data_IF_950711972810
#
_entry.id   IF_950711972810
#
_cell.length_a   1.000
_cell.length_b   1.000
_cell.length_c   1.000
_cell.angle_alpha   90.00
_cell.angle_beta   90.00
_cell.angle_gamma   90.00
#
_symmetry.space_group_name_H-M   'P 1'
#
loop_
_entity.id
_entity.type
_entity.pdbx_description
1 polymer ?
#
# COMPACT_ATOMS: atom_id res chain seq x y z
N UNK A 1 -4.16 -14.55 -20.74
CA UNK A 1 -3.50 -13.53 -19.45
C UNK A 1 -2.28 -13.55 -20.09
N UNK A 2 -1.68 -12.57 -20.71
CA UNK A 2 -0.73 -12.18 -20.44
C UNK A 2 0.68 -12.36 -19.16
N UNK A 3 1.74 -12.77 -19.33
CA UNK A 3 2.91 -12.98 -17.87
C UNK A 3 2.42 -11.64 -17.42
N UNK A 4 2.90 -10.19 -17.95
CA UNK A 4 2.49 -8.80 -17.23
C UNK A 4 0.76 -8.53 -16.38
N UNK A 5 0.08 -9.33 -16.75
CA UNK A 5 -1.14 -9.30 -16.28
C UNK A 5 -1.20 -10.34 -14.74
N UNK A 6 -0.46 -11.49 -15.35
CA UNK A 6 -0.53 -12.68 -13.80
C UNK A 6 0.45 -12.18 -12.94
N UNK A 7 2.05 -11.26 -12.89
CA UNK A 7 2.12 -10.58 -12.15
C UNK A 7 1.98 -9.38 -11.63
N UNK A 8 0.58 -8.65 -12.09
CA UNK A 8 0.51 -8.08 -11.51
C UNK A 8 -0.76 -7.59 -10.55
N UNK A 9 -1.98 -9.08 -11.12
CA UNK A 9 -2.57 -9.97 -10.32
C UNK A 9 -2.03 -10.78 -9.23
N UNK A 10 -0.77 -10.82 -9.13
CA UNK A 10 -0.46 -11.39 -8.30
C UNK A 10 0.06 -10.70 -6.83
N UNK A 11 1.29 -9.50 -7.59
CA UNK A 11 1.18 -8.15 -6.75
C UNK A 11 -0.16 -7.33 -6.19
N UNK A 12 -0.66 -7.10 -6.86
CA UNK A 12 -2.42 -6.65 -5.82
C UNK A 12 -2.43 -7.42 -4.91
N UNK A 13 -2.52 -8.66 -5.46
CA UNK A 13 -2.83 -9.61 -3.82
C UNK A 13 -2.03 -9.72 -2.75
N UNK A 14 -0.84 -10.28 -3.27
CA UNK A 14 0.33 -9.84 -2.17
C UNK A 14 -0.06 -8.26 -1.27
N UNK A 15 -0.28 -7.14 -2.26
CA UNK A 15 -0.52 -5.70 -1.29
C UNK A 15 -1.67 -5.64 -0.50
N UNK A 16 -2.57 -6.77 -0.87
CA UNK A 16 -3.71 -6.50 -0.03
C UNK A 16 -3.74 -7.51 1.18
N UNK A 17 -2.71 -8.34 1.00
CA UNK A 17 -2.09 -9.42 2.37
C UNK A 17 -1.63 -8.34 3.10
N UNK A 18 -0.39 -7.70 2.57
CA UNK A 18 0.15 -6.74 3.53
C UNK A 18 -0.58 -5.58 4.15
N UNK A 19 -1.43 -4.94 3.38
CA UNK A 19 -2.26 -4.25 4.19
C UNK A 19 -3.33 -4.81 5.47
N UNK A 20 -3.69 -5.81 4.98
CA UNK A 20 -4.47 -6.89 6.03
C UNK A 20 -4.14 -7.18 7.12
N UNK A 21 -2.43 -7.47 7.12
CA UNK A 21 -1.73 -7.76 8.11
C UNK A 21 -0.92 -6.80 9.08
N UNK A 22 -0.46 -5.57 8.37
CA UNK A 22 -1.03 -4.05 8.81
C UNK A 22 -1.82 -3.64 9.67
N UNK A 23 -3.36 -3.41 9.46
CA UNK A 23 -4.43 -2.73 9.86
C UNK A 23 -4.05 -4.15 10.88
N UNK A 24 -4.21 -5.35 10.87
CA UNK A 24 -4.56 -6.41 12.50
C UNK A 24 -3.56 -5.92 13.14
N UNK A 25 -2.23 -5.72 12.57
CA UNK A 25 -1.03 -5.24 13.68
C UNK A 25 -1.65 -3.96 14.59
N UNK A 26 -2.13 -2.79 13.58
CA UNK A 26 -2.74 -1.58 13.96
C UNK A 26 -3.63 -1.69 15.33
N UNK A 27 -4.36 -2.69 14.71
CA UNK A 27 -5.67 -2.55 16.06
C UNK A 27 -5.39 -3.39 17.31
N UNK A 28 -4.64 -4.99 16.96
CA UNK A 28 -4.63 -5.71 17.55
C UNK A 28 -2.74 -5.15 18.73
N UNK A 29 -2.18 -5.02 18.05
CA UNK A 29 -1.06 -4.62 18.72
C UNK A 29 -1.37 -3.35 19.15
N UNK A 30 -1.99 -2.57 18.36
CA UNK A 30 -2.47 -0.86 19.22
C UNK A 30 -0.71 0.07 18.98
N UNK A 31 -0.44 -0.66 17.49
CA UNK A 31 1.09 -0.34 17.10
C UNK A 31 0.88 0.90 15.74
N UNK A 32 0.93 2.03 16.18
CA UNK A 32 1.06 3.13 15.20
C UNK A 32 1.78 2.67 13.81
N UNK A 33 2.74 2.13 13.88
CA UNK A 33 3.33 1.89 12.11
C UNK A 33 2.52 0.92 11.30
N UNK A 34 1.68 0.65 11.95
CA UNK A 34 0.98 -0.65 11.39
C UNK A 34 -0.40 -0.04 10.29
N UNK A 35 -0.81 1.29 11.05
CA UNK A 35 -1.92 2.46 10.56
C UNK A 35 -0.97 3.12 8.71
N UNK A 36 0.24 3.42 9.14
CA UNK A 36 1.25 4.00 8.26
C UNK A 36 1.32 2.99 7.19
N UNK A 37 1.73 1.66 7.42
CA UNK A 37 2.14 0.52 6.23
C UNK A 37 0.76 0.04 6.12
N UNK A 38 -0.30 -0.05 6.53
CA UNK A 38 -1.93 -0.35 6.08
C UNK A 38 -2.12 0.64 5.05
N UNK A 39 -2.13 1.94 5.28
CA UNK A 39 -2.37 3.05 4.35
C UNK A 39 -1.82 3.11 3.15
N UNK A 40 -0.23 2.86 3.16
CA UNK A 40 0.97 2.98 1.88
C UNK A 40 -0.28 1.54 1.13
N UNK A 41 -0.54 0.43 1.32
CA UNK A 41 -0.50 -0.32 0.93
C UNK A 41 -1.76 -0.68 0.30
N UNK A 42 -3.15 0.04 0.84
CA UNK A 42 -4.25 -0.12 0.75
C UNK A 42 -3.82 1.21 -0.14
N UNK A 43 -3.35 2.24 -0.53
CA UNK A 43 -3.62 2.79 -1.73
C UNK A 43 -2.95 2.59 -2.81
N UNK A 44 -1.85 1.50 -2.55
CA UNK A 44 -1.39 0.82 -3.85
C UNK A 44 -2.35 0.08 -4.36
N UNK A 45 -2.69 -0.37 -3.50
CA UNK A 45 -4.18 -2.00 -3.90
C UNK A 45 -5.20 -0.85 -4.77
N UNK A 46 -5.67 0.42 -4.12
CA UNK A 46 -6.48 1.24 -5.06
C UNK A 46 -6.21 1.48 -6.30
N UNK A 47 -4.55 2.00 -6.51
CA UNK A 47 -4.20 1.76 -7.79
C UNK A 47 -4.09 1.22 -8.96
N UNK A 48 -3.48 -0.34 -8.56
CA UNK A 48 -3.19 -1.34 -9.20
C UNK A 48 -5.54 -1.63 -9.37
N UNK A 49 -6.05 -2.03 -8.69
CA UNK A 49 -7.94 -1.76 -9.21
C UNK A 49 -7.89 -0.76 -10.32
N UNK A 50 -7.24 0.50 -10.10
CA UNK A 50 -7.68 1.38 -10.94
C UNK A 50 -6.85 1.14 -12.40
N UNK A 51 -6.16 0.76 -12.34
CA UNK A 51 -5.30 0.08 -13.51
C UNK A 51 -6.13 -1.05 -14.10
N UNK A 52 -6.26 -1.97 -13.36
CA UNK A 52 -7.17 -3.07 -13.57
C UNK A 52 -8.30 -2.52 -14.14
N UNK A 53 -9.53 -1.61 -13.72
CA UNK A 53 -10.81 -1.42 -14.49
C UNK A 53 -10.55 -0.51 -15.36
N UNK A 54 -9.20 -0.04 -15.91
CA UNK A 54 -8.85 0.90 -16.69
C UNK A 54 -9.25 2.36 -16.33
N UNK A 55 -9.37 2.95 -15.57
CA UNK A 55 -9.52 3.89 -14.92
C UNK A 55 -8.37 4.91 -15.19
N UNK A 56 -9.00 5.99 -16.31
CA UNK A 56 -7.72 7.28 -16.95
C UNK A 56 -7.09 7.95 -15.34
N UNK A 57 -6.39 7.80 -15.11
CA UNK A 57 -5.85 8.26 -13.96
C UNK A 57 -4.87 9.17 -14.19
N UNK A 58 -4.45 10.19 -14.18
CA UNK A 58 -3.48 11.52 -14.42
C UNK A 58 -2.50 10.53 -14.07
N UNK A 59 -0.72 10.58 -14.73
CA UNK A 59 0.54 10.90 -13.96
C UNK A 59 0.77 11.42 -13.10
N UNK A 60 0.05 12.49 -12.57
CA UNK A 60 -0.07 13.37 -11.73
C UNK A 60 -0.54 12.79 -10.09
N UNK A 61 -1.93 12.57 -10.63
CA UNK A 61 -2.07 11.54 -9.70
C UNK A 61 -1.57 10.46 -9.28
N UNK A 62 -1.20 9.38 -9.73
CA UNK A 62 -0.45 8.37 -9.48
C UNK A 62 1.13 8.75 -8.76
N UNK A 63 2.01 10.14 -9.42
CA UNK A 63 2.85 10.61 -8.51
C UNK A 63 2.53 11.17 -7.20
N UNK A 64 1.49 11.59 -6.88
CA UNK A 64 1.02 12.28 -6.03
C UNK A 64 0.69 10.96 -4.70
N UNK A 65 0.27 10.26 -4.97
CA UNK A 65 -0.53 8.94 -4.18
C UNK A 65 1.15 7.89 -4.07
N UNK A 66 1.98 8.29 -4.55
CA UNK A 66 3.49 7.54 -5.07
C UNK A 66 4.07 8.23 -3.30
N UNK A 67 4.27 9.33 -3.86
CA UNK A 67 4.67 10.66 -2.54
C UNK A 67 4.08 10.09 -0.97
N UNK A 68 2.56 10.46 -1.18
CA UNK A 68 2.60 10.01 -0.19
C UNK A 68 2.38 8.76 0.69
N UNK A 69 2.77 7.69 -0.04
CA UNK A 69 2.50 6.40 0.15
C UNK A 69 4.01 6.23 0.87
N UNK A 70 5.25 6.77 -0.10
CA UNK A 70 6.53 6.98 0.76
C UNK A 70 6.85 7.53 1.75
N UNK A 71 6.17 9.26 1.95
CA UNK A 71 5.96 9.58 3.48
C UNK A 71 5.66 8.79 4.35
N UNK A 72 3.96 8.18 4.20
CA UNK A 72 3.85 7.23 5.36
C UNK A 72 4.64 6.26 5.76
N UNK A 73 5.19 5.33 4.50
CA UNK A 73 6.02 4.08 5.00
C UNK A 73 7.87 5.15 5.53
N UNK A 74 7.87 6.41 5.40
CA UNK A 74 8.79 6.58 5.72
C UNK A 74 8.76 6.56 7.45
N UNK A 75 7.26 7.25 7.74
CA UNK A 75 6.54 7.82 8.85
C UNK A 75 6.35 6.28 10.02
N UNK A 76 6.54 5.17 9.11
CA UNK A 76 6.43 3.80 9.47
C UNK A 76 7.84 3.15 10.10
N UNK A 77 8.84 3.12 9.28
CA UNK A 77 10.39 2.59 9.76
C UNK A 77 10.50 3.29 10.53
N UNK A 78 10.30 5.03 10.70
CA UNK A 78 10.66 5.63 12.04
C UNK A 78 10.11 5.23 13.20
N UNK A 79 8.76 4.89 13.33
CA UNK A 79 8.33 4.64 14.90
C UNK A 79 8.54 3.54 14.32
N UNK A 80 8.96 2.52 13.84
CA UNK A 80 9.36 1.08 14.12
C UNK A 80 10.61 1.24 14.98
N UNK A 81 11.39 1.91 13.91
CA UNK A 81 12.80 2.15 14.92
C UNK A 81 13.02 2.67 16.41
N UNK A 82 12.15 3.84 16.46
CA UNK A 82 11.90 4.42 18.23
C UNK A 82 10.94 3.11 18.42
N UNK A 83 9.91 2.69 18.29
CA UNK A 83 9.98 1.36 19.09
C UNK A 83 10.26 0.49 19.34
N UNK A 84 11.79 0.13 19.20
CA UNK A 84 12.55 -1.24 19.27
C UNK A 84 13.75 -0.40 20.60
#
# INVERSE_FOLDING_TARGET
MDISGTIQLVATLAEVAVALIAFLIAIQKKKLYGWFIGITFALFVVFDLARIFALDMSAELHALVLLIACISMVGAVWLLWKSQ
#
